data_IF_828597396182
#
_entry.id   IF_828597396182
#
_cell.length_a   1.000
_cell.length_b   1.000
_cell.length_c   1.000
_cell.angle_alpha   90.00
_cell.angle_beta   90.00
_cell.angle_gamma   90.00
#
_symmetry.space_group_name_H-M   'P 1'
#
loop_
_entity.id
_entity.type
_entity.pdbx_description
1 polymer ?
#
# COMPACT_ATOMS: atom_id res chain seq x y z
N UNK A 1 19.56 -5.28 -2.50
CA UNK A 1 19.62 -5.64 -1.21
C UNK A 1 19.34 -4.55 -0.57
N UNK A 2 20.21 -3.65 -0.10
CA UNK A 2 19.88 -2.84 0.95
C UNK A 2 18.77 -1.75 0.76
N UNK A 3 18.05 -1.90 -0.54
CA UNK A 3 17.13 -0.82 -0.27
C UNK A 3 15.97 -1.67 0.23
N UNK A 4 15.79 -2.84 -0.13
CA UNK A 4 14.94 -3.91 0.67
C UNK A 4 14.58 -4.18 1.91
N UNK A 5 16.01 -3.97 2.40
CA UNK A 5 15.95 -4.20 3.99
C UNK A 5 15.57 -2.90 4.53
N UNK A 6 16.04 -1.77 3.59
CA UNK A 6 15.11 -0.54 4.71
C UNK A 6 13.46 -0.51 3.92
N UNK A 7 13.13 -1.13 3.05
CA UNK A 7 11.67 -0.90 2.81
C UNK A 7 11.13 -2.22 4.03
N UNK A 8 11.49 -3.28 4.29
CA UNK A 8 11.07 -4.18 5.17
C UNK A 8 11.16 -3.42 6.56
N UNK A 9 12.07 -2.60 7.04
CA UNK A 9 12.09 -2.28 7.95
C UNK A 9 10.85 -0.76 8.38
N UNK A 10 10.75 -0.03 7.22
CA UNK A 10 10.03 0.70 7.42
C UNK A 10 8.35 -0.37 7.12
N UNK A 11 7.83 -1.00 6.42
CA UNK A 11 6.86 -1.49 6.84
C UNK A 11 6.71 -2.48 7.76
N UNK A 12 7.57 -2.68 8.86
CA UNK A 12 7.31 -3.41 9.99
C UNK A 12 7.42 -2.36 11.14
N UNK A 13 6.87 -0.77 10.59
CA UNK A 13 7.01 -0.25 11.77
C UNK A 13 8.33 0.43 12.45
N UNK A 14 9.41 -0.54 12.06
CA UNK A 14 10.94 -0.44 13.13
C UNK A 14 11.66 0.96 12.71
N UNK A 15 11.25 1.37 11.82
CA UNK A 15 11.61 2.44 10.72
C UNK A 15 10.36 3.24 10.81
N UNK A 16 10.35 4.80 11.06
CA UNK A 16 9.76 5.23 10.81
C UNK A 16 9.17 5.45 9.38
N UNK A 17 7.54 5.22 8.72
CA UNK A 17 6.86 5.83 7.55
C UNK A 17 7.19 6.75 6.81
N UNK A 18 7.60 8.02 7.42
CA UNK A 18 7.86 9.24 6.67
C UNK A 18 8.79 9.50 6.19
N UNK A 19 8.51 10.35 5.55
CA UNK A 19 9.83 10.54 3.96
C UNK A 19 11.45 11.32 4.65
N UNK A 20 12.57 10.43 4.53
CA UNK A 20 13.75 11.58 5.07
C UNK A 20 14.31 11.83 3.98
N UNK A 21 13.94 13.22 3.94
CA UNK A 21 14.89 14.23 2.98
C UNK A 21 15.63 14.66 3.73
N UNK A 22 16.78 14.74 2.44
CA UNK A 22 18.16 15.99 2.51
C UNK A 22 18.02 17.16 1.29
N UNK A 23 18.41 18.08 1.68
CA UNK A 23 18.85 19.11 0.54
C UNK A 23 19.77 18.74 -0.82
N UNK A 24 20.06 18.52 -1.40
CA UNK A 24 20.76 17.91 -2.57
C UNK A 24 20.38 16.35 -2.73
N UNK A 25 19.42 15.70 -2.25
CA UNK A 25 20.03 14.21 -2.23
C UNK A 25 19.30 13.71 -4.17
N UNK A 26 18.54 14.43 -5.31
CA UNK A 26 18.66 13.74 -6.18
C UNK A 26 19.84 13.99 -6.86
N UNK A 27 20.63 15.10 -6.54
CA UNK A 27 21.87 15.73 -7.38
C UNK A 27 22.83 14.46 -6.96
N UNK A 28 23.20 13.88 -4.98
CA UNK A 28 23.81 12.92 -5.10
C UNK A 28 23.82 11.70 -5.46
N UNK A 29 22.01 11.33 -6.15
CA UNK A 29 22.02 9.68 -6.21
C UNK A 29 22.68 10.28 -7.52
N UNK A 30 22.03 11.19 -8.46
CA UNK A 30 22.48 11.25 -9.38
C UNK A 30 24.12 10.73 -10.00
N UNK A 31 24.53 11.28 -9.23
CA UNK A 31 26.24 11.59 -9.28
C UNK A 31 26.77 10.33 -8.54
N UNK A 32 26.15 9.52 -7.83
CA UNK A 32 26.62 7.75 -7.42
C UNK A 32 25.92 7.28 -8.33
N UNK A 33 24.83 7.34 -9.23
CA UNK A 33 24.48 6.54 -10.42
C UNK A 33 25.30 7.02 -11.72
N UNK A 34 26.01 8.56 -12.40
CA UNK A 34 26.69 8.07 -12.81
C UNK A 34 28.30 7.34 -12.56
N UNK A 35 28.24 7.52 -11.75
CA UNK A 35 29.91 7.23 -10.94
C UNK A 35 30.00 5.93 -11.13
N UNK A 36 28.44 4.59 -10.87
CA UNK A 36 28.36 3.09 -11.20
C UNK A 36 28.80 3.37 -12.65
N UNK A 37 27.77 4.02 -13.70
CA UNK A 37 28.15 3.43 -14.81
C UNK A 37 29.92 3.83 -15.45
N UNK A 38 30.57 4.69 -14.81
CA UNK A 38 31.53 4.85 -14.94
C UNK A 38 32.80 3.80 -14.39
N UNK A 39 32.45 3.79 -13.10
CA UNK A 39 32.95 2.11 -12.45
C UNK A 39 32.86 0.81 -13.38
N UNK A 40 31.67 0.32 -14.02
CA UNK A 40 31.31 -0.38 -14.84
C UNK A 40 32.08 -0.56 -15.96
N UNK A 41 32.16 0.83 -16.64
CA UNK A 41 33.15 0.66 -18.03
C UNK A 41 34.52 0.63 -17.74
N UNK A 42 35.03 1.00 -16.38
CA UNK A 42 36.34 0.86 -15.79
C UNK A 42 36.59 -0.36 -15.53
N UNK A 43 35.91 -0.95 -14.52
CA UNK A 43 36.12 -2.67 -14.23
C UNK A 43 36.07 -3.49 -15.75
N UNK A 44 35.34 -3.26 -16.51
CA UNK A 44 35.03 -3.63 -18.13
C UNK A 44 36.58 -4.05 -18.93
N UNK A 45 37.25 -2.82 -18.36
CA UNK A 45 38.35 -2.50 -19.27
C UNK A 45 39.60 -3.06 -18.15
N UNK A 46 39.55 -2.79 -16.87
CA UNK A 46 40.91 -3.12 -15.96
C UNK A 46 41.13 -4.50 -15.07
N UNK A 47 39.72 -5.03 -15.33
CA UNK A 47 39.36 -6.21 -13.98
C UNK A 47 40.28 -6.54 -12.74
N UNK A 48 40.02 -4.79 -12.60
CA UNK A 48 40.59 -4.66 -10.69
C UNK A 48 39.47 -5.38 -9.85
N UNK A 49 40.37 -5.87 -8.98
CA UNK A 49 38.87 -6.27 -7.60
C UNK A 49 38.97 -5.23 -6.58
N UNK A 50 40.01 -4.38 -6.60
CA UNK A 50 39.62 -2.93 -5.98
C UNK A 50 38.23 -2.03 -6.52
N UNK A 51 38.53 -1.94 -7.90
CA UNK A 51 36.92 -1.42 -8.69
C UNK A 51 35.79 -1.61 -8.42
N UNK A 52 35.80 -3.42 -8.22
CA UNK A 52 34.88 -4.51 -7.79
C UNK A 52 34.03 -4.50 -6.81
N UNK A 53 34.65 -4.45 -5.66
CA UNK A 53 34.66 -4.09 -4.34
C UNK A 53 34.10 -2.82 -4.23
N UNK A 54 34.58 -1.94 -4.75
CA UNK A 54 34.04 -0.02 -4.64
C UNK A 54 32.66 -0.36 -5.31
N UNK A 55 32.17 -0.91 -6.27
CA UNK A 55 31.04 -0.87 -6.82
C UNK A 55 30.33 -1.69 -6.35
N UNK A 56 30.56 -2.43 -5.47
CA UNK A 56 29.70 -3.06 -4.64
C UNK A 56 29.32 -2.59 -3.67
N UNK A 57 29.82 -1.23 -2.72
CA UNK A 57 30.18 -0.69 -2.20
C UNK A 57 29.01 0.37 -2.28
N UNK A 58 29.18 1.34 -3.00
CA UNK A 58 28.63 2.14 -3.96
C UNK A 58 27.14 1.71 -3.92
N UNK A 59 26.90 0.54 -4.36
CA UNK A 59 25.45 0.00 -5.19
C UNK A 59 24.77 -0.22 -3.60
N UNK A 60 25.56 -0.92 -2.54
CA UNK A 60 24.36 -0.80 -1.88
C UNK A 60 23.93 0.81 -0.76
N UNK A 61 25.40 1.59 -0.51
CA UNK A 61 24.68 2.92 -0.57
C UNK A 61 23.56 3.68 -0.87
N UNK A 62 23.56 3.50 -2.84
CA UNK A 62 22.75 3.94 -3.39
C UNK A 62 21.45 3.13 -3.20
N UNK A 63 21.37 1.69 -2.77
CA UNK A 63 20.39 1.38 -2.53
C UNK A 63 19.42 2.17 -1.33
N UNK A 64 20.42 2.22 0.05
CA UNK A 64 19.48 3.07 0.61
C UNK A 64 19.58 4.21 0.24
N UNK A 65 20.18 5.21 -0.20
CA UNK A 65 19.83 6.28 -0.19
C UNK A 65 18.24 6.62 -1.25
N UNK A 66 18.07 5.63 -1.68
CA UNK A 66 16.80 5.85 -2.58
C UNK A 66 15.56 5.35 -2.43
N UNK A 67 15.63 4.59 -1.10
CA UNK A 67 14.21 3.77 -0.71
C UNK A 67 14.13 4.70 0.98
N UNK A 68 15.00 5.44 1.80
CA UNK A 68 14.99 6.25 2.27
C UNK A 68 14.24 7.28 2.36
N UNK A 69 13.99 8.37 1.35
CA UNK A 69 13.29 9.18 1.08
C UNK A 69 11.78 8.80 0.58
N UNK A 70 11.38 8.04 0.59
CA UNK A 70 10.11 6.96 0.07
C UNK A 70 9.41 7.20 1.02
N UNK A 71 7.94 7.87 1.34
CA UNK A 71 7.10 7.58 2.25
C UNK A 71 6.24 6.41 2.01
N UNK A 72 5.78 5.67 3.26
CA UNK A 72 4.77 4.73 3.57
C UNK A 72 3.99 4.61 2.68
N UNK A 73 3.49 5.53 1.90
CA UNK A 73 2.30 5.33 1.45
C UNK A 73 2.41 4.67 0.08
N UNK A 74 3.67 5.29 -0.37
CA UNK A 74 4.65 4.63 -1.57
C UNK A 74 4.90 3.62 -1.73
N UNK A 75 5.07 3.16 -0.27
CA UNK A 75 5.83 1.27 -0.22
C UNK A 75 5.33 0.11 -0.99
N UNK A 76 4.26 0.00 -1.09
CA UNK A 76 3.61 -1.05 -2.29
C UNK A 76 4.22 -0.73 -3.65
N UNK A 77 3.95 -0.03 -4.09
CA UNK A 77 4.91 0.59 -5.49
C UNK A 77 6.45 0.15 -5.49
N UNK A 78 7.31 0.77 -4.22
CA UNK A 78 8.69 0.43 -3.67
C UNK A 78 8.49 -1.05 -3.83
N UNK A 79 8.37 -1.85 -3.41
CA UNK A 79 8.37 -3.20 -3.03
C UNK A 79 8.20 -3.99 -4.82
N UNK A 80 6.77 -3.74 -5.06
CA UNK A 80 6.81 -4.17 -6.44
C UNK A 80 8.06 -3.91 -7.49
N UNK A 81 8.29 -2.75 -7.54
CA UNK A 81 10.26 -2.07 -8.51
C UNK A 81 10.78 -3.35 -8.57
N UNK A 82 11.14 -2.62 -6.39
CA UNK A 82 12.78 -3.60 -5.86
C UNK A 82 12.45 -5.21 -6.62
N UNK A 83 11.37 -6.21 -6.55
CA UNK A 83 11.19 -6.91 -7.38
C UNK A 83 11.35 -6.69 -8.48
N UNK A 84 10.90 -6.28 -9.57
CA UNK A 84 11.21 -6.06 -10.86
C UNK A 84 12.87 -5.87 -10.71
N UNK A 85 12.94 -5.15 -10.28
CA UNK A 85 15.19 -5.02 -10.34
C UNK A 85 15.65 -6.44 -10.31
N UNK A 86 15.23 -7.05 -9.01
CA UNK A 86 15.63 -8.79 -8.87
C UNK A 86 15.44 -9.50 -10.04
N UNK A 87 14.04 -9.27 -10.78
CA UNK A 87 14.06 -10.06 -12.02
C UNK A 87 15.13 -10.31 -12.85
N UNK A 88 15.14 -8.56 -12.95
CA UNK A 88 16.23 -8.27 -14.59
C UNK A 88 17.86 -8.50 -13.99
N UNK A 89 18.07 -8.79 -12.63
CA UNK A 89 19.18 -8.72 -12.38
C UNK A 89 19.62 -10.74 -12.30
N UNK A 90 18.10 -10.94 -11.98
CA UNK A 90 18.70 -12.69 -12.72
C UNK A 90 18.29 -12.93 -13.84
N UNK A 91 17.73 -12.51 -14.67
CA UNK A 91 17.56 -12.29 -16.37
C UNK A 91 19.29 -12.39 -16.68
N UNK A 92 19.54 -11.31 -16.12
CA UNK A 92 21.14 -10.69 -16.23
C UNK A 92 22.56 -12.02 -15.98
N UNK A 93 22.29 -12.95 -14.74
CA UNK A 93 23.00 -13.64 -14.70
C UNK A 93 22.40 -15.01 -15.16
N UNK A 94 21.55 -15.20 -16.07
CA UNK A 94 21.12 -16.28 -16.56
C UNK A 94 21.65 -16.34 -17.80
N UNK A 95 21.98 -15.04 -18.29
CA UNK A 95 22.78 -14.97 -19.56
C UNK A 95 24.15 -15.23 -19.51
N UNK A 96 24.82 -14.56 -18.55
CA UNK A 96 26.12 -15.08 -17.91
C UNK A 96 26.14 -16.75 -17.66
N UNK A 97 25.43 -17.40 -17.29
CA UNK A 97 25.34 -18.91 -16.53
C UNK A 97 24.88 -19.66 -17.84
N UNK A 98 24.41 -19.05 -19.32
CA UNK A 98 23.79 -19.81 -20.46
C UNK A 98 22.53 -20.65 -19.50
N UNK A 99 21.89 -19.89 -18.43
CA UNK A 99 20.90 -20.36 -18.49
C UNK A 99 19.75 -20.36 -18.86
N UNK A 100 18.71 -20.98 -19.81
CA UNK A 100 17.58 -20.06 -19.94
C UNK A 100 16.26 -20.38 -19.53
N UNK A 101 16.06 -21.37 -18.35
CA UNK A 101 14.81 -21.09 -17.93
C UNK A 101 15.84 -19.99 -16.63
N UNK A 102 16.28 -19.48 -15.95
CA UNK A 102 16.79 -17.94 -15.26
C UNK A 102 17.01 -17.10 -16.23
N UNK A 103 16.73 -17.05 -17.78
CA UNK A 103 16.20 -15.82 -18.34
C UNK A 103 14.82 -15.24 -18.37
N UNK A 104 14.42 -16.65 -18.58
CA UNK A 104 12.28 -16.22 -19.19
C UNK A 104 12.26 -15.75 -17.71
N UNK A 105 12.88 -16.52 -16.29
CA UNK A 105 11.95 -16.28 -15.24
C UNK A 105 11.97 -15.01 -14.72
N UNK A 106 13.32 -14.84 -14.80
CA UNK A 106 14.00 -13.58 -14.89
C UNK A 106 13.03 -12.24 -15.12
N UNK A 107 13.03 -12.31 -16.64
CA UNK A 107 12.34 -11.72 -17.33
C UNK A 107 11.20 -11.34 -17.30
N UNK A 108 9.99 -12.31 -17.07
CA UNK A 108 9.11 -12.56 -16.22
C UNK A 108 8.92 -11.77 -15.15
N UNK A 109 9.24 -11.89 -13.98
CA UNK A 109 9.50 -11.49 -12.68
C UNK A 109 9.77 -10.22 -12.98
N UNK A 110 10.70 -9.79 -14.13
CA UNK A 110 11.13 -8.22 -14.03
C UNK A 110 10.23 -7.31 -14.65
N UNK A 111 9.27 -8.18 -15.98
CA UNK A 111 8.31 -6.88 -16.28
C UNK A 111 7.01 -7.19 -15.77
N UNK A 112 6.67 -8.17 -15.02
CA UNK A 112 5.36 -8.17 -13.94
C UNK A 112 5.06 -7.03 -12.78
N UNK A 113 6.69 -7.21 -12.36
CA UNK A 113 6.71 -6.10 -10.89
C UNK A 113 7.17 -4.57 -11.91
N UNK A 114 7.48 -4.47 -13.02
CA UNK A 114 7.27 -2.96 -13.25
C UNK A 114 6.20 -2.73 -14.06
N UNK A 115 5.38 -3.57 -14.12
CA UNK A 115 3.65 -3.42 -15.06
C UNK A 115 2.75 -3.05 -13.83
N UNK A 116 2.91 -4.01 -12.88
CA UNK A 116 2.00 -3.61 -11.36
C UNK A 116 2.53 -2.14 -10.82
N UNK A 117 4.09 -1.99 -10.75
CA UNK A 117 4.12 -0.88 -10.10
C UNK A 117 3.42 0.54 -10.67
N UNK A 118 3.99 0.70 -12.26
CA UNK A 118 2.72 0.96 -12.82
C UNK A 118 1.60 1.41 -12.67
N UNK A 119 0.50 0.28 -12.64
CA UNK A 119 -0.80 0.11 -12.61
C UNK A 119 -0.76 0.78 -11.51
N UNK A 120 -0.31 0.21 -9.92
CA UNK A 120 -0.63 1.31 -8.70
C UNK A 120 -0.12 2.61 -8.58
N UNK A 121 0.79 3.05 -9.38
CA UNK A 121 1.04 4.70 -9.07
C UNK A 121 0.09 5.17 -9.99
N UNK A 122 -0.56 4.66 -11.11
CA UNK A 122 -2.02 5.13 -11.95
C UNK A 122 -2.87 4.85 -10.86
N UNK A 123 -3.45 4.01 -9.70
CA UNK A 123 -4.80 3.84 -9.27
C UNK A 123 -4.42 4.83 -8.00
N UNK A 124 -2.70 5.13 -7.78
CA UNK A 124 -2.81 6.18 -6.55
C UNK A 124 -2.90 7.43 -7.04
N UNK A 125 -3.26 7.71 -8.43
CA UNK A 125 -2.89 9.09 -8.74
C UNK A 125 -1.39 9.66 -8.96
N UNK A 126 -1.01 9.02 -8.96
CA UNK A 126 0.71 9.54 -8.90
C UNK A 126 1.69 9.34 -10.05
N UNK A 127 2.22 10.13 -10.86
CA UNK A 127 3.28 9.92 -11.35
C UNK A 127 4.43 9.15 -11.02
N UNK A 128 4.68 7.91 -11.70
CA UNK A 128 5.72 6.52 -11.67
C UNK A 128 7.38 7.34 -11.16
N UNK A 129 7.43 8.56 -11.73
CA UNK A 129 8.76 8.73 -11.77
C UNK A 129 8.92 9.83 -10.70
N UNK A 130 7.84 10.22 -9.68
CA UNK A 130 8.23 10.82 -8.78
C UNK A 130 7.84 9.84 -7.30
N UNK A 131 7.71 8.95 -7.63
CA UNK A 131 7.49 8.09 -6.30
C UNK A 131 8.55 7.35 -5.97
N UNK A 132 9.40 6.92 -7.50
CA UNK A 132 10.82 6.12 -7.96
C UNK A 132 11.31 7.29 -6.93
N UNK A 133 11.65 8.62 -7.76
CA UNK A 133 12.41 10.02 -7.11
C UNK A 133 12.74 9.58 -5.55
N UNK A 134 11.07 10.05 -4.88
CA UNK A 134 10.77 10.05 -3.80
C UNK A 134 10.66 11.25 -3.17
N UNK A 135 10.88 11.90 -2.00
CA UNK A 135 10.70 12.71 -1.68
C UNK A 135 9.38 13.97 -1.96
N UNK A 136 8.62 13.46 -2.70
CA UNK A 136 7.52 14.06 -3.04
C UNK A 136 6.34 14.11 -1.56
N UNK A 137 6.05 15.07 -1.03
CA UNK A 137 5.23 15.56 0.08
C UNK A 137 6.31 15.22 1.45
N UNK A 138 7.29 15.88 1.38
CA UNK A 138 8.43 16.29 2.25
C UNK A 138 8.04 17.61 2.75
N UNK A 139 7.68 18.75 1.93
CA UNK A 139 7.63 19.78 1.85
C UNK A 139 6.77 20.56 3.05
N UNK A 140 5.75 19.54 3.81
CA UNK A 140 4.73 20.56 4.71
C UNK A 140 4.98 19.86 6.03
N UNK A 141 5.88 18.72 6.42
CA UNK A 141 6.11 18.30 7.28
C UNK A 141 6.91 18.95 8.89
N UNK A 142 7.42 20.24 8.20
CA UNK A 142 8.29 20.90 9.00
C UNK A 142 7.94 22.42 9.59
N UNK A 143 6.57 21.97 10.17
CA UNK A 143 5.97 22.80 11.11
C UNK A 143 5.65 22.07 12.39
N UNK A 144 6.46 21.85 13.07
CA UNK A 144 6.27 21.16 14.28
C UNK A 144 5.14 22.00 15.25
N UNK A 145 4.10 21.43 14.96
CA UNK A 145 2.53 21.91 15.75
C UNK A 145 2.43 20.04 16.61
N UNK A 146 3.08 19.77 17.46
CA UNK A 146 2.59 19.42 18.40
C UNK A 146 1.38 19.12 18.96
N UNK A 147 1.11 20.40 18.81
CA UNK A 147 -0.73 20.62 19.29
C UNK A 147 -1.04 18.78 19.08
N UNK A 148 -1.11 18.82 20.57
CA UNK A 148 -2.06 17.83 20.85
C UNK A 148 -3.63 17.84 20.73
N UNK A 149 -3.79 17.65 19.45
CA UNK A 149 -5.10 17.34 18.93
C UNK A 149 -6.36 16.96 19.85
N UNK A 150 -7.04 17.53 20.55
CA UNK A 150 -7.75 16.93 21.57
C UNK A 150 -8.85 15.91 21.41
N UNK A 151 -8.04 14.87 21.45
CA UNK A 151 -8.84 13.68 20.83
C UNK A 151 -10.07 13.42 20.66
N UNK A 152 -10.95 13.90 19.55
CA UNK A 152 -12.40 13.76 19.37
C UNK A 152 -13.05 12.26 19.90
N UNK A 153 -14.04 12.68 20.24
CA UNK A 153 -14.08 11.67 21.27
C UNK A 153 -15.16 10.40 20.26
N UNK A 154 -14.29 9.17 19.84
CA UNK A 154 -14.80 7.86 19.04
C UNK A 154 -15.94 7.13 19.99
N UNK A 155 -17.09 7.05 19.03
CA UNK A 155 -17.97 5.86 19.65
C UNK A 155 -17.63 4.36 19.26
N UNK A 156 -17.39 4.13 20.51
CA UNK A 156 -16.82 2.43 20.36
C UNK A 156 -17.94 1.75 20.55
N UNK A 157 -18.12 0.67 19.96
CA UNK A 157 -18.79 -0.77 19.84
C UNK A 157 -18.32 -1.87 20.53
N UNK A 158 -19.19 -2.77 20.48
CA UNK A 158 -18.83 -4.33 20.60
C UNK A 158 -19.46 -5.41 19.80
N UNK A 159 -19.09 -6.51 19.42
CA UNK A 159 -19.32 -7.38 18.68
C UNK A 159 -21.02 -7.54 18.48
N UNK A 160 -21.77 -7.61 19.35
CA UNK A 160 -22.75 -7.34 19.94
C UNK A 160 -24.03 -6.08 18.87
N UNK A 161 -23.58 -4.96 19.42
CA UNK A 161 -24.02 -4.15 18.80
C UNK A 161 -23.74 -4.20 17.06
N UNK A 162 -22.60 -4.48 16.74
CA UNK A 162 -21.93 -4.32 15.30
C UNK A 162 -23.18 -5.66 14.41
N UNK A 163 -23.52 -6.91 15.51
CA UNK A 163 -24.07 -8.03 15.23
C UNK A 163 -25.32 -7.53 14.84
N UNK A 164 -26.03 -6.31 15.95
CA UNK A 164 -27.39 -6.52 15.85
C UNK A 164 -27.37 -4.78 14.58
N UNK A 165 -26.94 -4.54 14.39
CA UNK A 165 -27.16 -3.26 13.36
C UNK A 165 -26.56 -4.30 12.20
N UNK A 166 -25.82 -4.93 11.68
CA UNK A 166 -25.65 -6.11 10.87
C UNK A 166 -27.12 -6.97 10.49
N UNK A 167 -27.52 -7.67 10.80
CA UNK A 167 -28.84 -8.20 11.55
C UNK A 167 -29.51 -7.55 11.08
N UNK A 168 -30.05 -6.16 11.12
CA UNK A 168 -31.40 -5.48 10.86
C UNK A 168 -31.52 -4.58 9.54
N UNK A 169 -29.68 -4.47 8.97
CA UNK A 169 -29.48 -4.02 7.69
C UNK A 169 -30.05 -4.99 6.47
N UNK A 170 -30.66 -4.56 5.03
CA UNK A 170 -31.39 -5.17 4.07
C UNK A 170 -29.70 -4.86 3.50
N UNK A 171 -28.51 -4.06 3.12
CA UNK A 171 -27.62 -4.74 2.34
C UNK A 171 -26.21 -4.47 3.48
N UNK A 172 -24.80 -4.84 3.33
CA UNK A 172 -23.69 -5.26 3.61
C UNK A 172 -22.65 -4.70 2.88
N UNK A 173 -21.82 -3.83 2.71
CA UNK A 173 -20.78 -3.98 2.21
C UNK A 173 -19.21 -3.79 2.97
N UNK A 174 -18.62 -4.80 2.70
CA UNK A 174 -17.64 -5.12 3.23
C UNK A 174 -16.42 -4.65 2.93
N UNK A 175 -15.24 -4.04 3.38
CA UNK A 175 -14.13 -2.93 2.63
C UNK A 175 -12.97 -4.10 3.59
N UNK A 176 -12.22 -4.87 3.11
CA UNK A 176 -11.70 -5.32 3.39
C UNK A 176 -10.14 -4.53 3.53
N UNK A 177 -9.31 -4.86 4.42
CA UNK A 177 -7.96 -4.03 3.88
C UNK A 177 -6.96 -5.00 4.59
N UNK A 178 -5.13 -4.63 4.42
CA UNK A 178 -4.41 -5.05 5.04
C UNK A 178 -4.17 -6.01 6.37
N UNK A 179 -5.03 -5.65 7.24
CA UNK A 179 -4.69 -6.06 8.90
C UNK A 179 -5.76 -6.88 8.79
N UNK A 180 -6.74 -7.32 7.79
CA UNK A 180 -7.79 -8.51 7.64
C UNK A 180 -6.72 -9.48 7.42
N UNK A 181 -5.68 -9.65 5.78
CA UNK A 181 -4.42 -10.48 6.13
C UNK A 181 -3.47 -10.59 7.19
N UNK A 182 -3.29 -9.40 7.97
CA UNK A 182 -2.30 -9.95 9.06
C UNK A 182 -3.05 -10.83 10.37
N UNK A 183 -4.51 -10.24 10.16
CA UNK A 183 -5.17 -11.46 11.02
C UNK A 183 -5.58 -12.50 10.40
N UNK A 184 -5.24 -13.10 8.99
CA UNK A 184 -5.70 -13.99 8.82
C UNK A 184 -7.41 -14.47 8.78
N UNK A 185 -8.63 -13.05 9.18
CA UNK A 185 -9.60 -13.22 9.06
C UNK A 185 -10.28 -13.50 8.09
N UNK A 186 -9.96 -13.66 6.58
CA UNK A 186 -10.58 -13.65 5.45
C UNK A 186 -12.09 -15.26 6.00
N UNK A 187 -11.67 -16.28 6.39
CA UNK A 187 -12.22 -17.16 6.75
C UNK A 187 -13.07 -16.91 7.53
N UNK A 188 -13.33 -16.55 8.99
CA UNK A 188 -13.98 -15.74 9.39
C UNK A 188 -15.33 -14.51 9.29
N UNK A 189 -14.61 -13.61 8.33
CA UNK A 189 -15.26 -13.11 7.50
C UNK A 189 -16.39 -13.53 6.66
N UNK A 190 -15.72 -14.49 5.87
CA UNK A 190 -16.53 -15.94 5.28
C UNK A 190 -17.80 -16.49 5.70
N UNK A 191 -17.47 -16.93 7.18
CA UNK A 191 -18.36 -17.25 7.90
C UNK A 191 -19.89 -16.38 8.78
N UNK A 192 -19.01 -15.73 8.63
CA UNK A 192 -19.77 -13.80 9.02
C UNK A 192 -20.87 -14.13 8.00
N UNK A 193 -20.57 -13.72 6.54
CA UNK A 193 -20.92 -13.77 5.49
C UNK A 193 -22.14 -14.43 4.89
N UNK A 194 -21.63 -15.64 5.32
CA UNK A 194 -22.75 -16.80 4.47
C UNK A 194 -23.78 -16.61 5.99
N UNK A 195 -23.52 -16.62 7.13
CA UNK A 195 -24.77 -16.09 8.40
C UNK A 195 -25.75 -14.84 8.21
N UNK A 196 -25.54 -14.18 7.14
CA UNK A 196 -25.99 -12.91 6.73
C UNK A 196 -26.89 -13.17 5.62
N UNK A 197 -26.50 -13.97 4.83
CA UNK A 197 -27.03 -14.68 3.66
C UNK A 197 -28.21 -15.50 4.07
N UNK A 198 -27.73 -16.39 4.82
CA UNK A 198 -28.98 -16.67 5.25
C UNK A 198 -30.11 -16.29 6.15
N UNK A 199 -29.92 -14.68 5.94
CA UNK A 199 -31.20 -13.59 6.73
C UNK A 199 -31.46 -12.65 5.96
N UNK A 200 -31.10 -13.47 4.59
CA UNK A 200 -31.64 -12.93 3.40
C UNK A 200 -31.44 -11.09 3.14
N UNK A 201 -29.78 -10.66 3.34
CA UNK A 201 -29.18 -9.79 3.74
C UNK A 201 -28.64 -10.30 2.43
N UNK A 202 -28.37 -8.93 1.84
CA UNK A 202 -27.34 -8.29 0.37
C UNK A 202 -26.00 -8.00 0.67
N UNK A 203 -24.79 -8.91 0.56
CA UNK A 203 -23.42 -9.17 0.81
C UNK A 203 -22.58 -8.96 -0.38
N UNK A 204 -21.80 -7.57 -0.16
CA UNK A 204 -20.50 -7.17 -1.23
C UNK A 204 -19.45 -6.91 -0.87
N UNK A 205 -18.59 -7.34 -1.40
CA UNK A 205 -17.27 -7.12 -1.14
C UNK A 205 -16.88 -5.38 -2.03
N UNK A 206 -16.26 -4.77 -1.55
CA UNK A 206 -15.56 -3.44 -2.26
C UNK A 206 -13.81 -3.60 -1.91
N UNK A 207 -13.35 -3.31 -3.20
CA UNK A 207 -12.31 -4.25 -3.34
C UNK A 207 -11.29 -2.84 -3.49
N UNK A 208 -10.41 -2.39 -2.96
CA UNK A 208 -9.44 -0.98 -3.53
C UNK A 208 -8.20 -1.53 -4.04
N UNK A 209 -7.72 -0.64 -5.38
CA UNK A 209 -6.65 -1.79 -6.20
C UNK A 209 -5.66 -1.41 -5.20
N UNK A 210 -5.29 -0.77 -4.65
CA UNK A 210 -3.77 -0.61 -3.71
C UNK A 210 -3.88 -1.09 -2.03
N UNK A 211 -5.52 -1.65 -2.09
CA UNK A 211 -5.82 -1.91 -0.48
C UNK A 211 -4.67 -3.45 0.01
N UNK A 212 -3.49 -3.33 0.83
CA UNK A 212 -2.75 -4.29 1.24
C UNK A 212 -1.55 -3.97 0.64
N UNK A 213 -0.49 -5.09 0.33
CA UNK A 213 0.85 -5.05 -0.31
C UNK A 213 0.87 -5.10 -1.70
N UNK A 214 -0.09 -5.57 -2.56
CA UNK A 214 0.04 -5.77 -3.78
C UNK A 214 -1.05 -5.52 -4.76
N UNK A 215 -1.14 -5.18 -5.61
CA UNK A 215 -2.59 -5.26 -6.41
C UNK A 215 -3.35 -6.81 -6.11
N UNK A 216 -4.58 -6.76 -6.35
CA UNK A 216 -5.34 -8.01 -6.10
C UNK A 216 -4.58 -8.70 -4.75
N UNK A 217 -4.43 -8.49 -3.83
CA UNK A 217 -4.08 -9.15 -2.80
C UNK A 217 -5.40 -9.81 -1.81
N UNK A 218 -6.18 -8.38 -1.55
CA UNK A 218 -8.06 -8.63 -1.11
C UNK A 218 -8.37 -9.69 -1.67
N UNK A 219 -8.24 -9.85 -3.02
CA UNK A 219 -9.25 -10.76 -4.63
C UNK A 219 -8.09 -12.33 -3.92
N UNK A 220 -6.98 -12.17 -3.75
CA UNK A 220 -6.07 -13.35 -3.50
C UNK A 220 -6.76 -14.21 -2.02
N UNK A 221 -7.10 -13.40 -1.11
CA UNK A 221 -7.67 -13.91 -0.15
C UNK A 221 -8.97 -14.06 0.36
N UNK A 222 -10.09 -13.48 -0.61
CA UNK A 222 -11.29 -13.86 -0.74
C UNK A 222 -11.21 -14.87 -1.50
N UNK A 223 -10.35 -15.69 -3.15
CA UNK A 223 -10.75 -16.05 -3.49
C UNK A 223 -10.46 -17.69 -2.79
N UNK A 224 -9.12 -17.46 -1.86
CA UNK A 224 -8.59 -18.38 -0.38
C UNK A 224 -9.58 -18.59 0.33
N UNK A 225 -10.38 -17.71 0.96
CA UNK A 225 -11.53 -17.92 1.69
C UNK A 225 -12.92 -18.66 1.12
N UNK A 226 -12.93 -19.04 -0.62
CA UNK A 226 -14.44 -19.21 -1.52
C UNK A 226 -15.15 -18.00 -1.51
N UNK A 227 -14.89 -17.17 -1.47
CA UNK A 227 -15.84 -15.74 -2.11
C UNK A 227 -15.94 -15.64 -3.36
N UNK A 228 -17.32 -16.30 -3.77
CA UNK A 228 -17.84 -16.03 -4.97
C UNK A 228 -17.03 -14.50 -5.62
N UNK A 229 -16.47 -14.48 -7.13
CA UNK A 229 -16.66 -13.31 -7.51
C UNK A 229 -17.21 -12.44 -8.40
N UNK A 230 -18.69 -12.76 -8.14
CA UNK A 230 -19.57 -12.21 -8.71
C UNK A 230 -20.26 -11.55 -7.54
N UNK A 231 -19.74 -11.41 -6.33
CA UNK A 231 -19.91 -10.72 -5.01
C UNK A 231 -18.72 -9.64 -4.92
N UNK A 232 -17.64 -9.82 -5.36
CA UNK A 232 -16.04 -8.98 -5.30
C UNK A 232 -16.48 -7.98 -6.49
N UNK A 233 -16.31 -6.44 -6.05
CA UNK A 233 -16.65 -5.43 -6.74
C UNK A 233 -15.34 -4.73 -6.76
N UNK A 234 -15.26 -3.98 -7.63
CA UNK A 234 -13.71 -2.67 -7.92
C UNK A 234 -14.13 -1.68 -7.38
N UNK A 235 -13.72 -0.51 -6.98
CA UNK A 235 -13.50 0.63 -6.69
C UNK A 235 -14.58 1.43 -7.19
N UNK A 236 -14.61 1.58 -9.16
CA UNK A 236 -15.27 2.11 -9.76
C UNK A 236 -16.58 1.64 -9.84
N UNK A 237 -16.98 0.29 -9.59
CA UNK A 237 -18.33 -0.42 -9.77
C UNK A 237 -18.92 0.02 -8.79
N UNK A 238 -18.67 -0.06 -7.43
CA UNK A 238 -19.37 -0.48 -5.97
C UNK A 238 -19.29 1.14 -5.60
N UNK A 239 -18.18 2.40 -5.87
CA UNK A 239 -18.57 3.19 -5.02
C UNK A 239 -20.00 4.45 -4.90
N UNK A 240 -20.94 3.88 -5.74
CA UNK A 240 -22.19 4.61 -5.70
C UNK A 240 -22.97 3.91 -5.16
N UNK A 241 -22.46 2.53 -4.47
CA UNK A 241 -23.62 1.89 -3.65
C UNK A 241 -23.52 2.29 -2.63
N UNK A 242 -22.34 2.72 -1.89
CA UNK A 242 -22.59 3.09 -0.79
C UNK A 242 -23.70 4.12 -0.06
N UNK A 243 -24.22 4.54 -1.12
CA UNK A 243 -24.78 5.75 -0.35
C UNK A 243 -26.20 4.97 -0.13
N UNK A 244 -26.83 4.12 -0.96
CA UNK A 244 -27.82 2.84 -0.76
C UNK A 244 -27.58 1.88 0.07
N UNK A 245 -26.72 1.81 0.85
CA UNK A 245 -26.25 0.69 1.55
C UNK A 245 -26.43 1.26 2.69
N UNK A 246 -27.57 0.16 3.89
CA UNK A 246 -27.21 0.01 5.06
C UNK A 246 -26.22 0.50 6.19
N UNK A 247 -25.07 -0.66 5.86
CA UNK A 247 -24.04 -1.17 6.75
C UNK A 247 -22.68 -0.87 5.75
N UNK A 248 -21.70 -0.35 5.84
CA UNK A 248 -20.23 -0.43 5.30
C UNK A 248 -19.45 -0.84 6.39
N UNK A 249 -19.09 -2.18 6.44
CA UNK A 249 -18.15 -3.12 7.44
C UNK A 249 -16.22 -2.72 6.86
N UNK A 250 -15.84 -2.07 7.63
CA UNK A 250 -14.67 -1.85 7.18
C UNK A 250 -13.41 -2.94 7.58
N UNK A 251 -12.84 -3.77 7.41
CA UNK A 251 -12.12 -4.52 8.38
C UNK A 251 -10.79 -4.87 7.49
N UNK A 252 -9.89 -4.00 8.79
CA UNK A 252 -8.14 -3.87 8.88
C UNK A 252 -8.22 -3.06 7.30
N UNK A 253 -8.98 -1.74 6.82
CA UNK A 253 -8.35 -1.17 5.94
C UNK A 253 -8.19 0.65 6.58
N UNK A 254 -7.45 1.63 6.38
CA UNK A 254 -7.45 2.90 6.63
C UNK A 254 -7.34 3.87 5.51
N UNK A 255 -6.28 4.05 4.66
CA UNK A 255 -6.28 5.12 3.80
C UNK A 255 -7.26 4.70 2.72
N UNK A 256 -7.45 4.12 2.38
CA UNK A 256 -8.16 3.14 0.99
C UNK A 256 -9.94 4.28 1.18
N UNK A 257 -10.18 4.07 2.62
CA UNK A 257 -11.45 4.91 2.80
C UNK A 257 -11.52 6.51 3.55
N UNK A 258 -10.25 7.17 3.67
CA UNK A 258 -10.05 7.90 4.20
C UNK A 258 -10.73 9.47 3.17
N UNK A 259 -11.28 10.29 3.74
CA UNK A 259 -12.00 11.21 2.91
C UNK A 259 -11.04 12.37 2.60
N UNK A 260 -10.21 12.84 3.29
CA UNK A 260 -8.75 13.53 2.97
C UNK A 260 -8.05 13.25 1.74
N UNK A 261 -8.29 12.24 1.54
CA UNK A 261 -7.69 11.92 0.24
C UNK A 261 -8.52 13.21 -1.02
N UNK A 262 -9.53 13.63 -0.59
CA UNK A 262 -10.39 14.44 -2.07
C UNK A 262 -10.24 15.72 -1.26
N UNK A 263 -10.61 15.93 0.11
CA UNK A 263 -10.31 17.22 0.80
C UNK A 263 -9.42 18.58 0.98
N UNK A 264 -8.45 17.49 1.18
CA UNK A 264 -7.22 18.42 1.67
C UNK A 264 -5.71 17.90 0.45
N UNK A 265 -5.41 19.09 -0.36
CA UNK A 265 -4.49 19.20 -1.18
C UNK A 265 -3.37 18.99 -0.57
N UNK A 266 -2.95 19.39 0.83
CA UNK A 266 -1.25 18.82 1.57
C UNK A 266 -1.49 17.70 1.86
N UNK A 267 -2.60 16.94 1.60
CA UNK A 267 -2.69 15.40 2.16
C UNK A 267 -1.44 14.29 1.00
N UNK A 268 -0.63 13.39 2.20
CA UNK A 268 0.15 12.80 0.96
C UNK A 268 -0.61 11.81 0.19
N UNK A 269 -1.81 11.99 0.61
CA UNK A 269 -3.05 10.56 -0.62
C UNK A 269 -3.82 11.94 -1.21
N UNK A 270 -3.73 12.81 -1.27
CA UNK A 270 -4.38 14.07 -1.87
C UNK A 270 -4.35 13.37 -3.69
N UNK A 271 -5.76 13.29 -3.95
CA UNK A 271 -5.92 12.73 -5.21
C UNK A 271 -6.37 11.28 -5.53
N UNK A 272 -5.97 10.36 -4.52
CA UNK A 272 -6.07 9.22 -4.45
C UNK A 272 -7.51 9.04 -4.65
N UNK A 273 -7.77 7.60 -5.38
CA UNK A 273 -9.41 7.40 -5.39
C UNK A 273 -9.78 6.98 -4.14
N UNK A 274 -10.81 6.83 -3.06
CA UNK A 274 -11.34 6.10 -1.83
C UNK A 274 -12.49 5.64 -2.27
N UNK A 275 -12.35 4.63 -1.48
CA UNK A 275 -13.95 4.32 -1.20
C UNK A 275 -14.87 4.75 -0.50
N UNK A 276 -16.24 5.18 -1.01
CA UNK A 276 -17.11 6.27 -0.22
C UNK A 276 -17.76 5.94 0.67
N UNK A 277 -17.41 5.56 1.84
CA UNK A 277 -17.64 4.67 2.85
C UNK A 277 -18.42 5.37 3.95
N UNK A 278 -18.20 6.65 3.88
CA UNK A 278 -19.03 8.07 4.33
C UNK A 278 -20.38 8.17 4.25
N UNK A 279 -20.86 7.33 2.90
CA UNK A 279 -21.88 8.34 2.27
C UNK A 279 -22.75 6.61 2.73
N UNK A 280 -22.27 5.86 3.55
CA UNK A 280 -23.15 4.88 4.12
C UNK A 280 -24.37 5.68 5.64
N UNK A 281 -25.46 4.51 5.57
CA UNK A 281 -26.03 4.95 7.04
C UNK A 281 -25.42 4.86 8.09
N UNK A 282 -24.76 3.48 8.55
CA UNK A 282 -23.53 3.37 9.34
C UNK A 282 -22.41 2.51 9.14
N UNK A 283 -21.71 2.78 9.44
CA UNK A 283 -20.53 2.88 9.78
C UNK A 283 -19.70 1.67 10.40
N UNK A 284 -19.16 0.29 10.22
CA UNK A 284 -18.66 -0.31 11.45
C UNK A 284 -16.84 -0.55 10.75
N UNK A 285 -15.97 0.14 11.99
CA UNK A 285 -15.01 -0.31 11.24
C UNK A 285 -13.69 -0.82 12.59
N UNK A 286 -13.69 -1.91 12.34
CA UNK A 286 -12.61 -3.26 12.82
C UNK A 286 -11.33 -2.57 12.71
N UNK A 287 -10.68 -2.20 13.52
CA UNK A 287 -9.00 -1.52 13.55
C UNK A 287 -8.55 -1.96 14.97
N UNK A 288 -7.08 -2.61 14.73
CA UNK A 288 -6.28 -2.78 16.05
C UNK A 288 -6.49 -1.40 17.34
N UNK A 289 -6.15 -0.62 16.40
CA UNK A 289 -5.81 1.16 17.45
C UNK A 289 -6.12 1.95 16.30
N UNK A 290 -6.38 3.31 16.77
CA UNK A 290 -6.52 3.99 16.01
C UNK A 290 -5.61 5.31 15.31
N UNK A 291 -4.33 4.59 15.80
CA UNK A 291 -3.29 5.04 14.74
C UNK A 291 -3.15 4.94 13.54
N UNK A 292 -2.46 6.13 12.88
CA UNK A 292 -2.84 6.81 11.77
C UNK A 292 -2.16 4.92 11.01
N UNK A 293 -2.81 5.21 9.44
CA UNK A 293 -2.36 4.41 8.52
C UNK A 293 -0.43 4.26 7.85
N UNK A 294 -0.29 3.93 7.08
CA UNK A 294 1.13 3.77 5.67
C UNK A 294 1.26 5.39 5.65
N UNK A 295 -0.18 6.06 4.96
CA UNK A 295 0.17 7.51 4.80
C UNK A 295 1.04 8.24 6.06
N UNK A 296 0.51 7.99 7.51
CA UNK A 296 0.91 8.41 8.56
C UNK A 296 0.24 9.88 8.60
N UNK A 297 -1.44 10.31 8.31
CA UNK A 297 -2.61 11.01 8.35
C UNK A 297 -3.59 9.91 9.37
N UNK A 298 -4.26 11.03 9.97
CA UNK A 298 -5.53 10.12 10.65
C UNK A 298 -6.78 10.06 9.60
N UNK A 299 -7.47 9.57 10.50
CA UNK A 299 -8.85 9.02 9.24
C UNK A 299 -9.74 9.69 10.22
N UNK A 300 -10.47 10.59 9.60
CA UNK A 300 -11.84 11.57 9.91
C UNK A 300 -12.74 10.29 10.08
N UNK A 301 -13.03 9.64 9.39
CA UNK A 301 -13.85 8.45 9.39
C UNK A 301 -14.38 7.73 10.91
N UNK A 302 -13.10 7.91 11.77
CA UNK A 302 -13.55 7.44 13.21
C UNK A 302 -13.88 8.64 14.14
N UNK A 303 -14.62 9.76 13.54
CA UNK A 303 -15.14 10.67 14.66
C UNK A 303 -16.25 10.81 14.01
N UNK A 304 -16.50 10.36 13.32
CA UNK A 304 -18.10 10.47 12.37
C UNK A 304 -19.01 9.96 13.49
N UNK A 305 -20.34 10.85 13.40
CA UNK A 305 -21.43 10.15 14.08
C UNK A 305 -22.16 8.82 13.63
N UNK A 306 -21.74 8.58 12.63
CA UNK A 306 -22.38 7.26 11.90
C UNK A 306 -21.56 6.29 11.78
N UNK A 307 -20.25 6.24 12.70
CA UNK A 307 -19.31 5.45 12.78
C UNK A 307 -19.32 4.78 14.24
N UNK A 308 -18.82 3.05 14.23
CA UNK A 308 -19.16 2.65 14.97
C UNK A 308 -17.38 1.47 15.29
N UNK A 309 -16.47 2.07 15.93
CA UNK A 309 -15.31 1.47 16.34
C UNK A 309 -15.20 0.35 16.94
#
# INVERSE_FOLDING_TARGET
FSGSIIAFLKLRGIMSGSPITFSGQHFLNLTLGIAIFVLIFYLCKTQSDNIFWTLIAISFLVGILLIVPIGGADMPVVISMLNSYSGWAAAGIGFTLENTALIITGALVGSSGAILSYIMCKAMNRSFVSVILGGFGADNSSDDSKEKKDQKPVKSGNAEDAAFLMKNASSVIIVPGYGMAVAQAQHALREMVDKLKKNDIKVTYAIHPVAGRMPGHMNVLLAEANVPYDEVFELEDINNDFANSDVAFVIGANDVTNPVAKTDPKSPIFGMPVLDVEKCKSILFVKRSLSPGYAGIDNELFYKDNTLM
#
